data_IF_009851396803
#
_entry.id   IF_009851396803
#
_cell.length_a   1.000
_cell.length_b   1.000
_cell.length_c   1.000
_cell.angle_alpha   90.00
_cell.angle_beta   90.00
_cell.angle_gamma   90.00
#
_symmetry.space_group_name_H-M   'P 1'
#
loop_
_entity.id
_entity.type
_entity.pdbx_description
1 polymer ?
#
# COMPACT_ATOMS: atom_id res chain seq x y z
N UNK A 1 -24.78 35.21 -11.77
CA UNK A 1 -24.14 33.95 -11.39
C UNK A 1 -23.40 33.42 -11.76
N UNK A 2 -22.79 34.53 -12.47
CA UNK A 2 -21.07 33.37 -13.68
C UNK A 2 -19.57 33.83 -12.54
N UNK A 3 -20.35 35.31 -11.46
CA UNK A 3 -18.87 35.49 -10.61
C UNK A 3 -18.79 34.49 -9.62
N UNK A 4 -19.94 33.54 -8.96
CA UNK A 4 -19.68 32.85 -8.07
C UNK A 4 -19.10 31.14 -8.30
N UNK A 5 -19.38 30.79 -9.59
CA UNK A 5 -18.86 29.69 -10.15
C UNK A 5 -17.55 29.88 -10.16
N UNK A 6 -17.39 30.94 -10.88
CA UNK A 6 -15.58 31.04 -10.63
C UNK A 6 -14.54 31.14 -9.53
N UNK A 7 -15.20 32.21 -8.30
CA UNK A 7 -14.67 31.88 -7.06
C UNK A 7 -14.62 30.59 -6.75
N UNK A 8 -15.82 29.44 -6.54
CA UNK A 8 -15.54 28.39 -5.91
C UNK A 8 -14.68 27.60 -7.02
N UNK A 9 -14.66 27.83 -7.98
CA UNK A 9 -13.51 26.59 -8.78
C UNK A 9 -12.23 27.37 -8.67
N UNK A 10 -11.84 28.26 -8.38
CA UNK A 10 -10.73 28.78 -7.94
C UNK A 10 -10.43 28.42 -6.99
N UNK A 11 -11.08 28.68 -5.42
CA UNK A 11 -11.50 28.00 -4.32
C UNK A 11 -10.75 26.60 -4.10
N UNK A 12 -11.51 25.82 -4.78
CA UNK A 12 -11.84 24.30 -5.26
C UNK A 12 -10.06 24.37 -5.86
N UNK A 13 -9.52 24.83 -7.18
CA UNK A 13 -8.39 24.54 -7.58
C UNK A 13 -6.97 25.24 -6.57
N UNK A 14 -7.22 26.34 -5.76
CA UNK A 14 -6.13 26.48 -4.54
C UNK A 14 -6.15 25.33 -3.66
N UNK A 15 -7.32 24.73 -3.13
CA UNK A 15 -7.17 24.11 -2.15
C UNK A 15 -7.05 22.48 -2.88
N UNK A 16 -6.74 22.20 -3.75
CA UNK A 16 -6.80 20.44 -4.85
C UNK A 16 -4.80 21.14 -5.27
N UNK A 17 -4.57 22.08 -5.30
CA UNK A 17 -2.68 22.64 -5.47
C UNK A 17 -2.49 22.25 -4.06
N UNK A 18 -3.06 22.79 -3.00
CA UNK A 18 -2.61 22.61 -1.91
C UNK A 18 -2.37 21.00 -1.43
N UNK A 19 -3.08 20.16 -1.81
CA UNK A 19 -3.29 18.23 -1.95
C UNK A 19 -1.72 17.97 -2.76
N UNK A 20 -1.34 19.04 -3.26
CA UNK A 20 -0.48 18.23 -4.60
C UNK A 20 0.79 19.07 -4.24
N UNK A 21 1.45 19.31 -2.91
CA UNK A 21 2.61 19.72 -2.70
C UNK A 21 3.11 18.47 -2.26
N UNK A 22 4.72 18.06 -2.68
CA UNK A 22 5.24 17.07 -2.38
C UNK A 22 6.09 17.55 -1.25
N UNK A 23 5.86 16.60 -0.46
CA UNK A 23 5.91 16.69 1.23
C UNK A 23 7.60 16.95 0.76
N UNK A 24 8.44 17.66 1.57
CA UNK A 24 9.60 17.68 1.01
C UNK A 24 10.66 18.06 2.43
N UNK A 25 10.89 17.03 2.79
CA UNK A 25 11.94 16.62 4.13
C UNK A 25 13.62 17.67 3.80
N UNK A 26 14.10 18.29 5.27
CA UNK A 26 15.22 18.80 5.10
C UNK A 26 16.34 18.63 6.25
N UNK A 27 17.50 18.53 5.99
CA UNK A 27 18.66 18.06 6.60
C UNK A 27 19.61 19.12 6.95
N UNK A 28 19.63 19.11 8.30
CA UNK A 28 20.31 20.77 8.93
C UNK A 28 21.95 20.59 8.70
N UNK A 29 22.63 21.37 8.30
CA UNK A 29 24.51 21.99 7.58
C UNK A 29 24.46 22.59 8.72
N UNK A 30 23.83 23.32 9.77
CA UNK A 30 24.35 24.26 10.34
C UNK A 30 25.16 23.47 11.71
N UNK A 31 26.56 23.14 11.64
CA UNK A 31 27.09 22.90 12.80
C UNK A 31 26.90 23.03 14.16
N UNK A 32 26.40 24.03 14.61
CA UNK A 32 25.85 24.96 15.96
C UNK A 32 24.59 24.66 16.56
N UNK A 33 23.87 23.56 14.87
CA UNK A 33 22.71 23.62 15.06
C UNK A 33 21.89 24.92 14.22
N UNK A 34 20.50 24.96 14.32
CA UNK A 34 19.99 25.51 13.35
C UNK A 34 18.62 26.60 14.47
N UNK A 35 18.58 27.63 14.12
CA UNK A 35 17.27 27.95 15.10
C UNK A 35 16.23 28.21 14.60
N UNK A 36 15.21 27.19 15.01
CA UNK A 36 13.69 27.54 15.08
C UNK A 36 13.26 29.16 15.55
N UNK A 37 12.45 29.64 14.59
CA UNK A 37 12.09 30.76 15.33
C UNK A 37 10.11 31.04 14.75
N UNK A 38 9.46 31.69 15.76
CA UNK A 38 8.24 31.87 15.41
C UNK A 38 8.14 32.54 13.61
N UNK A 39 8.53 33.88 13.42
CA UNK A 39 8.01 34.29 12.29
C UNK A 39 9.60 34.42 11.37
N UNK A 40 9.59 34.46 10.70
CA UNK A 40 10.90 34.87 9.50
C UNK A 40 11.62 35.83 9.95
N UNK A 41 13.13 35.79 10.80
CA UNK A 41 14.20 37.06 10.93
C UNK A 41 14.51 36.23 12.47
N UNK A 42 15.63 37.35 12.27
CA UNK A 42 15.80 37.23 13.62
C UNK A 42 15.81 38.21 15.36
N UNK A 43 15.06 39.09 15.12
CA UNK A 43 14.63 39.73 15.82
C UNK A 43 13.68 38.66 16.30
N UNK A 44 12.84 37.13 15.82
CA UNK A 44 11.44 37.21 16.45
C UNK A 44 11.79 35.68 17.35
N UNK A 45 11.27 35.44 18.57
CA UNK A 45 11.10 34.53 19.58
C UNK A 45 11.88 33.09 19.28
N UNK A 46 12.82 32.91 19.83
CA UNK A 46 13.14 31.27 18.83
C UNK A 46 12.40 30.42 19.65
N UNK A 47 11.67 29.39 18.86
CA UNK A 47 10.88 28.04 19.66
C UNK A 47 11.80 27.33 19.78
N UNK A 48 12.96 26.75 19.11
CA UNK A 48 13.73 25.81 19.24
C UNK A 48 14.88 25.61 18.63
N UNK A 49 16.38 25.06 18.92
CA UNK A 49 17.29 24.80 18.42
C UNK A 49 17.26 23.47 17.62
N UNK A 50 17.42 23.39 16.43
CA UNK A 50 17.53 21.82 15.74
C UNK A 50 18.98 21.65 15.39
N UNK A 51 19.62 20.31 16.13
CA UNK A 51 20.47 19.85 15.73
C UNK A 51 21.08 19.65 14.50
N UNK A 52 22.86 19.61 14.46
CA UNK A 52 23.66 19.56 13.33
C UNK A 52 23.17 17.87 12.58
N UNK A 53 22.90 17.81 11.53
CA UNK A 53 22.24 16.22 10.76
C UNK A 53 21.17 16.12 11.29
N UNK A 54 19.60 16.66 11.88
CA UNK A 54 18.56 16.58 12.43
C UNK A 54 18.02 16.45 10.95
N UNK A 55 16.68 15.48 10.68
CA UNK A 55 16.09 15.55 9.95
C UNK A 55 14.60 16.59 10.16
N UNK A 56 14.16 17.14 9.38
CA UNK A 56 13.06 17.79 9.46
C UNK A 56 12.10 17.92 8.37
N UNK A 57 10.56 17.67 8.46
CA UNK A 57 9.79 18.53 7.45
C UNK A 57 9.75 19.91 6.79
N UNK A 58 9.94 20.14 5.43
CA UNK A 58 9.70 21.46 5.12
C UNK A 58 8.39 21.43 4.56
N UNK A 59 7.67 22.86 5.40
CA UNK A 59 6.15 23.07 5.17
C UNK A 59 6.25 24.42 4.22
N UNK A 60 7.17 24.86 4.01
CA UNK A 60 7.11 25.68 2.91
C UNK A 60 8.50 26.51 2.59
N UNK A 61 8.94 26.88 1.58
CA UNK A 61 10.07 27.66 0.96
C UNK A 61 10.00 28.33 0.73
N UNK A 62 8.70 29.14 0.52
CA UNK A 62 8.70 30.25 -0.22
C UNK A 62 8.54 31.61 0.64
N UNK A 63 9.33 31.45 2.15
CA UNK A 63 9.22 32.61 2.70
C UNK A 63 10.32 33.67 2.06
N UNK A 64 10.07 35.01 3.01
CA UNK A 64 10.56 35.68 2.55
C UNK A 64 12.34 35.72 2.52
N UNK A 65 12.96 36.23 1.67
CA UNK A 65 14.79 35.91 1.31
C UNK A 65 15.38 37.69 2.32
N UNK A 66 16.30 36.76 2.94
CA UNK A 66 17.12 37.40 3.63
C UNK A 66 18.45 37.02 3.30
N UNK A 67 19.12 38.11 3.40
CA UNK A 67 20.75 37.96 3.71
C UNK A 67 21.60 38.03 5.33
N UNK A 68 22.20 37.30 5.43
CA UNK A 68 22.51 36.63 6.67
C UNK A 68 24.31 35.96 6.73
N UNK A 69 24.89 36.94 7.22
CA UNK A 69 26.33 36.58 6.97
C UNK A 69 26.73 36.35 5.80
N UNK A 70 26.32 37.36 4.70
CA UNK A 70 26.68 37.45 3.36
C UNK A 70 25.70 36.19 2.67
N UNK A 71 25.35 35.87 3.13
CA UNK A 71 24.39 34.13 2.61
C UNK A 71 23.21 34.67 2.15
N UNK A 72 22.58 34.87 1.08
CA UNK A 72 21.21 34.91 0.33
C UNK A 72 20.28 33.86 0.68
N UNK A 73 19.21 33.72 0.98
CA UNK A 73 18.36 32.50 1.01
C UNK A 73 17.09 33.01 1.44
N UNK A 74 15.94 32.15 0.74
CA UNK A 74 14.80 32.21 1.97
C UNK A 74 14.45 31.65 3.28
N UNK A 75 13.55 32.43 4.22
CA UNK A 75 13.31 31.40 5.11
C UNK A 75 12.38 30.37 4.86
N UNK A 76 12.66 28.93 5.45
CA UNK A 76 11.68 27.96 5.52
C UNK A 76 11.07 27.61 6.59
N UNK A 77 9.68 27.43 6.10
CA UNK A 77 9.23 27.25 7.34
C UNK A 77 8.99 25.53 7.92
N UNK A 78 9.19 25.21 8.91
CA UNK A 78 9.69 23.44 9.19
C UNK A 78 8.48 22.97 10.40
N UNK A 79 8.65 22.06 10.56
CA UNK A 79 7.89 21.19 11.56
C UNK A 79 9.26 20.38 12.28
N UNK A 80 9.66 20.42 13.21
CA UNK A 80 10.54 19.81 13.96
C UNK A 80 9.86 19.28 15.50
N UNK A 81 9.63 18.01 15.93
CA UNK A 81 9.57 17.05 17.16
C UNK A 81 8.02 17.86 17.42
N UNK A 82 7.14 18.28 16.81
CA UNK A 82 6.04 18.74 16.84
C UNK A 82 5.45 20.06 16.64
N UNK A 83 7.10 20.87 17.03
CA UNK A 83 6.60 22.69 16.90
C UNK A 83 6.88 23.12 15.68
N UNK A 84 6.38 23.62 15.07
CA UNK A 84 6.72 24.36 13.68
C UNK A 84 6.89 25.91 14.11
N UNK A 85 7.99 26.34 12.70
CA UNK A 85 8.32 27.78 12.76
C UNK A 85 9.32 27.90 11.59
N UNK A 86 10.00 28.63 11.45
CA UNK A 86 11.12 29.21 10.51
C UNK A 86 12.26 29.14 10.71
N UNK A 87 13.17 29.12 9.74
CA UNK A 87 14.48 28.76 10.03
C UNK A 87 14.93 29.33 8.10
N UNK A 88 16.66 29.85 8.82
CA UNK A 88 16.92 30.21 7.42
C UNK A 88 17.27 29.14 6.53
N UNK A 89 17.16 29.05 5.49
CA UNK A 89 17.43 28.20 4.31
C UNK A 89 18.13 28.01 3.64
N UNK A 90 19.40 28.76 4.15
CA UNK A 90 20.64 28.24 3.54
C UNK A 90 21.13 27.30 4.18
N UNK A 91 21.26 27.06 5.64
CA UNK A 91 21.41 26.08 6.27
C UNK A 91 20.53 24.83 6.18
N UNK A 92 19.92 24.29 5.31
CA UNK A 92 19.15 22.92 5.02
C UNK A 92 19.31 22.52 3.78
N UNK A 93 19.64 21.65 3.60
CA UNK A 93 19.46 20.64 2.24
C UNK A 93 18.37 19.87 2.20
N UNK A 94 17.58 20.34 0.99
CA UNK A 94 16.48 19.71 1.07
C UNK A 94 16.61 18.58 -0.25
N UNK A 95 15.32 17.83 -0.14
CA UNK A 95 15.08 15.87 -0.74
C UNK A 95 13.74 16.00 -0.55
N UNK A 96 13.18 15.16 -1.95
CA UNK A 96 11.72 14.62 -1.18
C UNK A 96 11.56 13.28 -0.11
N UNK A 97 10.58 13.99 0.33
CA UNK A 97 10.47 13.01 1.64
C UNK A 97 10.21 11.68 1.18
N UNK A 98 10.78 10.70 1.66
CA UNK A 98 10.89 9.21 1.29
C UNK A 98 9.29 8.08 1.54
N UNK A 99 8.71 8.93 3.04
CA UNK A 99 7.89 7.98 2.83
C UNK A 99 6.44 8.45 1.88
N UNK A 100 6.47 9.89 1.87
CA UNK A 100 5.54 10.80 1.09
C UNK A 100 5.74 10.21 -0.11
N UNK A 101 6.88 9.75 -0.85
CA UNK A 101 7.23 9.48 -1.98
C UNK A 101 6.74 8.44 -2.54
N UNK A 102 7.16 6.62 -1.53
CA UNK A 102 6.33 5.84 -1.39
C UNK A 102 5.13 5.52 -1.28
N UNK A 103 3.90 6.33 -0.34
CA UNK A 103 2.91 6.58 -0.15
C UNK A 103 2.19 6.40 -1.42
N UNK A 104 2.91 7.78 -2.53
CA UNK A 104 2.29 8.09 -3.47
C UNK A 104 2.03 6.92 -4.38
N UNK A 105 3.58 6.69 -4.63
CA UNK A 105 3.42 5.24 -5.63
C UNK A 105 2.46 3.91 -4.92
N UNK A 106 2.72 3.72 -3.84
CA UNK A 106 1.62 2.87 -3.71
C UNK A 106 0.34 3.17 -3.77
N UNK A 107 -0.58 4.43 -3.57
CA UNK A 107 -1.85 4.85 -3.99
C UNK A 107 -1.87 4.98 -5.32
N UNK A 108 -0.73 4.94 -6.57
CA UNK A 108 -0.95 4.74 -7.90
C UNK A 108 -1.02 3.86 -7.92
N UNK A 109 -0.15 2.79 -7.63
CA UNK A 109 -0.55 1.32 -7.67
C UNK A 109 -1.30 0.51 -7.15
N UNK A 110 -1.89 1.05 -6.16
CA UNK A 110 -3.19 0.08 -5.83
C UNK A 110 -4.27 0.44 -6.84
N UNK A 111 -3.85 1.63 -7.19
CA UNK A 111 -5.64 2.07 -7.72
C UNK A 111 -5.26 2.00 -9.45
N UNK A 112 -3.68 1.09 -9.54
CA UNK A 112 -3.87 1.35 -11.44
C UNK A 112 -4.03 -0.49 -10.97
N UNK A 113 -3.85 -1.26 -9.96
CA UNK A 113 -4.50 -2.39 -9.89
C UNK A 113 -5.93 -2.79 -9.92
N UNK A 114 -6.53 -1.94 -9.24
CA UNK A 114 -8.09 -2.03 -9.32
C UNK A 114 -8.59 -1.60 -10.99
N UNK A 115 -7.88 -0.61 -11.43
CA UNK A 115 -8.55 0.00 -12.93
C UNK A 115 -8.15 -0.84 -14.37
N UNK A 116 -7.03 -1.11 -13.96
CA UNK A 116 -6.34 -1.70 -15.11
C UNK A 116 -5.99 -3.39 -15.02
N UNK A 117 -6.61 -4.07 -14.04
CA UNK A 117 -6.00 -5.12 -13.86
C UNK A 117 -6.35 -6.15 -15.32
N UNK A 118 -7.64 -5.74 -16.27
CA UNK A 118 -7.78 -6.61 -17.58
C UNK A 118 -6.62 -6.34 -18.75
N UNK A 119 -5.85 -5.04 -18.26
CA UNK A 119 -4.72 -5.02 -19.28
C UNK A 119 -3.32 -5.70 -18.59
N UNK A 120 -3.74 -6.05 -17.80
CA UNK A 120 -1.98 -7.00 -16.97
C UNK A 120 -2.06 -8.01 -17.94
N UNK A 121 -0.40 -8.20 -17.22
CA UNK A 121 -0.18 -9.57 -18.36
C UNK A 121 0.74 -10.54 -17.27
N UNK A 122 0.53 -11.67 -17.38
CA UNK A 122 0.99 -12.49 -16.38
C UNK A 122 2.64 -12.63 -16.24
N UNK A 123 3.20 -12.36 -14.92
CA UNK A 123 4.88 -12.44 -14.29
C UNK A 123 5.02 -13.48 -13.60
N UNK A 124 4.16 -14.72 -13.66
CA UNK A 124 4.65 -16.19 -13.18
C UNK A 124 5.21 -17.04 -14.72
N UNK A 125 6.44 -16.98 -14.86
CA UNK A 125 7.17 -17.52 -16.38
C UNK A 125 6.49 -19.62 -16.08
N UNK A 126 5.65 -20.01 -14.99
CA UNK A 126 6.46 -21.16 -14.67
C UNK A 126 4.36 -21.78 -15.23
N UNK A 127 3.52 -21.02 -15.60
CA UNK A 127 2.21 -20.73 -15.27
C UNK A 127 1.52 -20.59 -16.96
N UNK A 128 0.68 -21.64 -17.31
CA UNK A 128 -0.20 -21.04 -18.30
C UNK A 128 -1.23 -19.79 -17.65
N UNK A 129 -1.29 -18.95 -18.54
CA UNK A 129 -2.53 -17.51 -18.17
C UNK A 129 -4.05 -18.33 -18.91
N UNK A 130 -4.22 -18.38 -17.42
CA UNK A 130 -5.82 -18.83 -17.42
C UNK A 130 -6.70 -17.39 -16.94
N UNK A 131 -6.38 -16.28 -16.75
CA UNK A 131 -7.00 -15.01 -16.41
C UNK A 131 -8.23 -14.75 -17.32
N UNK A 132 -8.85 -14.23 -16.46
CA UNK A 132 -9.46 -14.35 -15.24
C UNK A 132 -9.59 -15.72 -14.33
N UNK A 133 -10.04 -16.83 -14.91
CA UNK A 133 -10.61 -17.88 -14.50
C UNK A 133 -9.47 -19.11 -13.60
N UNK A 134 -7.79 -18.63 -13.79
CA UNK A 134 -7.19 -19.54 -13.26
C UNK A 134 -6.81 -19.47 -11.49
N UNK A 135 -7.85 -18.99 -10.71
CA UNK A 135 -7.72 -19.05 -9.32
C UNK A 135 -6.77 -17.94 -9.29
N UNK A 136 -6.73 -17.80 -7.75
CA UNK A 136 -5.66 -16.92 -6.84
C UNK A 136 -4.24 -17.34 -7.46
N UNK A 137 -3.59 -18.41 -7.90
CA UNK A 137 -2.44 -18.15 -8.17
C UNK A 137 -1.89 -17.34 -9.67
N UNK A 138 -3.09 -17.47 -10.59
CA UNK A 138 -3.11 -16.79 -11.70
C UNK A 138 -3.60 -15.16 -11.59
N UNK A 139 -4.39 -14.85 -10.48
CA UNK A 139 -4.58 -13.58 -10.17
C UNK A 139 -3.34 -13.13 -9.52
N UNK A 140 -2.98 -13.23 -8.39
CA UNK A 140 -2.01 -12.83 -8.10
C UNK A 140 -0.79 -12.98 -9.05
N UNK A 141 -0.41 -13.40 -10.07
CA UNK A 141 0.46 -13.73 -11.32
C UNK A 141 0.11 -12.29 -12.13
N UNK A 142 -0.85 -11.95 -12.00
CA UNK A 142 -1.29 -10.50 -12.63
C UNK A 142 -1.21 -9.27 -11.97
N UNK A 143 -1.57 -9.18 -10.71
CA UNK A 143 -1.27 -8.27 -9.66
C UNK A 143 0.15 -7.64 -9.11
N UNK A 144 0.76 -8.87 -9.63
CA UNK A 144 2.42 -9.24 -9.39
C UNK A 144 2.71 -7.58 -10.40
N UNK A 145 2.20 -6.94 -11.15
CA UNK A 145 2.65 -5.89 -12.56
C UNK A 145 2.53 -4.86 -11.59
N UNK A 146 1.39 -4.42 -10.91
CA UNK A 146 1.40 -3.12 -10.11
C UNK A 146 2.15 -3.19 -8.42
N UNK A 147 1.89 -4.30 -8.09
CA UNK A 147 2.20 -4.46 -6.74
C UNK A 147 2.76 -5.88 -6.32
N UNK A 148 4.50 -5.94 -6.33
CA UNK A 148 4.90 -7.32 -6.16
C UNK A 148 5.16 -7.36 -4.75
N UNK A 149 5.78 -8.83 -4.33
CA UNK A 149 6.12 -9.05 -3.00
C UNK A 149 7.27 -8.20 -2.50
N UNK A 150 8.38 -7.87 -3.60
CA UNK A 150 9.51 -6.72 -2.67
C UNK A 150 8.93 -5.79 -2.41
N UNK A 151 8.08 -4.78 -3.12
CA UNK A 151 7.36 -3.62 -3.20
C UNK A 151 6.30 -3.61 -2.03
N UNK A 152 5.58 -4.72 -1.87
CA UNK A 152 4.87 -4.60 -0.66
C UNK A 152 5.49 -4.30 0.30
N UNK A 153 6.64 -5.38 0.85
CA UNK A 153 7.40 -5.26 2.04
C UNK A 153 8.14 -4.66 1.98
N UNK A 154 8.34 -3.78 1.14
CA UNK A 154 9.22 -2.06 1.68
C UNK A 154 8.34 -1.24 2.12
N UNK A 155 6.80 -0.99 1.43
CA UNK A 155 5.90 -0.43 2.22
C UNK A 155 5.36 -0.65 3.24
N UNK A 156 4.87 -2.09 3.63
CA UNK A 156 4.54 -2.68 4.71
C UNK A 156 5.57 -2.58 6.11
N UNK A 157 5.26 -1.87 6.92
CA UNK A 157 6.69 -1.87 8.17
C UNK A 157 6.46 -2.88 9.24
N UNK A 158 5.38 -3.70 8.84
CA UNK A 158 5.27 -5.19 9.05
C UNK A 158 5.64 -6.66 8.23
N UNK A 159 5.89 -7.07 8.90
CA UNK A 159 6.24 -8.48 8.05
C UNK A 159 5.10 -9.33 7.52
N UNK A 160 5.31 -9.54 6.34
CA UNK A 160 4.63 -11.04 6.01
C UNK A 160 4.02 -11.33 5.96
N UNK A 161 4.91 -12.58 7.01
CA UNK A 161 5.65 -13.70 7.01
C UNK A 161 5.72 -14.03 8.35
N UNK A 162 5.09 -14.41 9.59
CA UNK A 162 6.15 -14.49 10.83
C UNK A 162 7.31 -15.47 11.03
N UNK A 163 6.47 -16.54 10.02
CA UNK A 163 7.68 -17.62 9.71
C UNK A 163 7.27 -18.26 8.21
N UNK A 164 8.40 -19.21 8.17
CA UNK A 164 8.53 -20.24 6.85
C UNK A 164 9.29 -19.75 6.15
N UNK A 165 9.66 -20.53 4.35
CA UNK A 165 10.94 -20.24 3.82
C UNK A 165 11.18 -19.05 3.06
N UNK A 166 10.18 -17.85 3.39
CA UNK A 166 10.53 -16.59 2.66
C UNK A 166 10.82 -15.75 3.56
N UNK A 167 11.98 -14.58 2.53
CA UNK A 167 12.79 -13.70 2.95
C UNK A 167 11.89 -12.74 2.76
N UNK A 168 12.17 -11.55 4.09
CA UNK A 168 11.69 -10.00 3.45
C UNK A 168 11.47 -9.83 2.46
N UNK A 169 12.41 -9.75 1.18
CA UNK A 169 12.29 -9.20 0.18
C UNK A 169 11.72 -10.51 -1.05
N UNK A 170 11.98 -11.62 -0.72
CA UNK A 170 11.76 -12.85 -1.60
C UNK A 170 10.90 -13.59 -1.51
N UNK A 171 10.00 -14.59 -2.09
CA UNK A 171 9.17 -15.89 -2.08
C UNK A 171 10.07 -16.50 -2.16
N UNK A 172 10.20 -18.06 -1.61
CA UNK A 172 10.47 -19.45 -1.79
C UNK A 172 9.45 -20.25 -2.28
N UNK A 173 8.89 -20.29 -3.38
CA UNK A 173 7.68 -21.03 -3.77
C UNK A 173 8.17 -22.79 -4.35
N UNK A 174 9.67 -23.19 -4.04
CA UNK A 174 9.71 -24.28 -3.85
C UNK A 174 10.49 -25.01 -3.19
N UNK A 175 10.32 -24.43 -1.88
CA UNK A 175 10.46 -25.09 -0.68
C UNK A 175 9.47 -26.06 -0.32
N UNK A 176 10.00 -27.32 -0.08
CA UNK A 176 9.17 -28.91 -0.19
C UNK A 176 8.84 -29.19 1.32
N UNK A 177 9.23 -28.76 2.11
CA UNK A 177 9.13 -29.61 3.67
C UNK A 177 8.63 -28.18 4.74
N UNK A 178 8.47 -26.43 4.16
CA UNK A 178 7.82 -25.79 5.04
C UNK A 178 7.14 -24.51 4.21
N UNK A 179 6.38 -24.07 4.86
CA UNK A 179 5.46 -23.11 3.96
C UNK A 179 5.10 -21.50 4.82
N UNK A 180 4.67 -21.00 3.91
CA UNK A 180 4.80 -19.39 4.39
C UNK A 180 3.43 -19.10 5.94
N UNK A 181 3.69 -18.84 6.97
CA UNK A 181 3.01 -18.07 7.58
C UNK A 181 2.48 -16.99 7.90
N UNK A 182 1.60 -16.84 7.35
CA UNK A 182 1.11 -15.35 7.43
C UNK A 182 1.10 -15.11 8.69
N UNK A 183 1.70 -13.48 9.12
CA UNK A 183 1.47 -12.31 10.28
C UNK A 183 -0.22 -12.29 10.15
N UNK A 184 -0.85 -12.51 10.72
CA UNK A 184 -2.17 -11.95 11.00
C UNK A 184 -2.42 -10.57 11.26
N UNK A 185 -1.61 -9.70 11.92
CA UNK A 185 -1.17 -8.42 11.67
C UNK A 185 -1.69 -7.70 10.22
N UNK A 186 -0.41 -8.29 9.29
CA UNK A 186 -0.44 -8.20 8.10
C UNK A 186 -1.54 -8.35 7.25
N UNK A 187 -2.63 -9.49 7.50
CA UNK A 187 -3.87 -9.80 6.88
C UNK A 187 -5.19 -8.84 6.89
N UNK A 188 -4.85 -8.19 8.30
CA UNK A 188 -5.86 -7.29 8.74
C UNK A 188 -5.50 -5.73 8.22
N UNK A 189 -4.39 -5.86 8.05
CA UNK A 189 -3.86 -4.52 7.32
C UNK A 189 -3.64 -4.20 6.44
N UNK A 190 -3.95 -5.04 5.24
CA UNK A 190 -4.08 -5.20 3.91
C UNK A 190 -5.34 -5.50 3.72
N UNK A 191 -6.51 -5.66 4.11
CA UNK A 191 -8.26 -5.91 3.84
C UNK A 191 -8.40 -4.12 4.46
N UNK A 192 -7.47 -3.14 5.25
CA UNK A 192 -8.05 -1.76 5.37
C UNK A 192 -7.65 -1.02 4.10
N UNK A 193 -6.48 -1.33 3.60
CA UNK A 193 -6.13 -0.95 2.86
C UNK A 193 -6.30 -1.10 1.17
N UNK A 194 -6.53 -1.72 1.01
CA UNK A 194 -6.67 -2.83 -0.41
C UNK A 194 -8.08 -2.35 -1.28
N UNK A 195 -9.00 -1.64 0.14
CA UNK A 195 -10.63 -1.68 -0.62
C UNK A 195 -11.08 -0.36 -0.31
N UNK A 196 -9.94 0.85 -1.33
CA UNK A 196 -10.57 1.89 -1.46
C UNK A 196 -11.45 2.36 -1.90
N UNK A 197 -12.62 1.51 -2.58
CA UNK A 197 -13.79 1.65 -2.98
C UNK A 197 -14.94 1.73 -1.65
N UNK A 198 -14.57 1.46 -0.81
CA UNK A 198 -15.28 1.25 0.71
C UNK A 198 -15.19 2.85 1.04
N UNK A 199 -14.73 4.21 0.80
CA UNK A 199 -14.62 4.98 0.67
C UNK A 199 -14.64 6.17 0.00
N UNK A 200 -14.80 5.73 -1.05
CA UNK A 200 -14.47 6.68 -2.60
C UNK A 200 -15.54 6.07 -3.27
N UNK A 201 -17.23 6.56 -3.49
CA UNK A 201 -18.19 6.85 -4.24
C UNK A 201 -18.03 6.57 -5.76
N UNK A 202 -16.92 7.97 -6.21
CA UNK A 202 -16.48 7.73 -7.89
C UNK A 202 -15.86 6.64 -7.76
N UNK A 203 -14.78 5.88 -7.20
CA UNK A 203 -13.62 5.05 -7.50
C UNK A 203 -14.47 3.50 -7.75
N UNK A 204 -15.86 3.58 -6.36
CA UNK A 204 -16.46 2.29 -6.44
C UNK A 204 -17.12 2.26 -8.27
N UNK A 205 -17.75 3.26 -8.76
CA UNK A 205 -18.34 3.27 -10.17
C UNK A 205 -17.32 3.01 -11.13
N UNK A 206 -16.04 3.83 -10.99
CA UNK A 206 -15.09 3.29 -11.83
C UNK A 206 -14.78 2.15 -12.03
N UNK A 207 -14.21 1.09 -10.76
CA UNK A 207 -13.91 -0.30 -10.64
C UNK A 207 -14.99 -1.23 -10.95
N UNK A 208 -16.30 -0.99 -10.83
CA UNK A 208 -17.36 -1.78 -11.16
C UNK A 208 -16.90 -2.94 -12.13
N UNK A 209 -17.01 -2.16 -13.18
CA UNK A 209 -17.42 -3.27 -14.55
C UNK A 209 -15.91 -4.02 -14.19
N UNK A 210 -14.93 -3.69 -14.05
CA UNK A 210 -13.17 -4.40 -13.75
C UNK A 210 -13.70 -5.56 -12.63
N UNK A 211 -13.98 -5.12 -11.41
CA UNK A 211 -14.49 -5.56 -10.59
C UNK A 211 -15.63 -7.25 -11.00
N UNK A 212 -16.61 -6.71 -11.63
CA UNK A 212 -17.04 -7.70 -12.07
C UNK A 212 -16.92 -8.50 -13.27
N UNK A 213 -15.50 -8.18 -14.01
CA UNK A 213 -15.68 -9.25 -14.99
C UNK A 213 -14.40 -10.10 -14.71
N UNK A 214 -13.28 -9.25 -13.64
CA UNK A 214 -12.10 -9.71 -13.76
C UNK A 214 -12.06 -10.81 -12.30
N UNK A 215 -12.70 -10.16 -10.99
CA UNK A 215 -12.62 -10.26 -9.66
C UNK A 215 -13.53 -11.30 -8.92
N UNK A 216 -14.86 -10.66 -9.58
CA UNK A 216 -16.34 -11.40 -8.89
C UNK A 216 -16.30 -12.86 -8.74
N UNK A 217 -15.92 -13.45 -9.78
CA UNK A 217 -16.07 -14.75 -9.37
C UNK A 217 -15.29 -15.54 -9.06
N UNK A 218 -13.85 -15.02 -8.76
CA UNK A 218 -12.94 -15.35 -7.87
C UNK A 218 -13.40 -15.27 -6.26
N UNK A 219 -14.10 -13.78 -6.04
CA UNK A 219 -14.30 -13.67 -4.78
C UNK A 219 -15.47 -14.69 -4.28
N UNK A 220 -16.46 -14.29 -5.28
CA UNK A 220 -17.43 -15.12 -4.68
C UNK A 220 -17.65 -16.64 -4.42
N UNK A 221 -16.54 -17.56 -5.21
CA UNK A 221 -15.97 -18.87 -5.05
C UNK A 221 -15.56 -18.66 -3.91
N UNK A 222 -14.17 -17.86 -3.24
CA UNK A 222 -14.15 -17.85 -1.58
C UNK A 222 -15.20 -17.53 -0.68
N UNK A 223 -16.10 -16.67 -0.95
CA UNK A 223 -16.90 -16.54 -0.03
C UNK A 223 -17.71 -17.78 0.29
N UNK A 224 -18.04 -18.14 -0.71
CA UNK A 224 -19.09 -19.55 -0.94
C UNK A 224 -18.24 -20.50 -0.17
N UNK A 225 -17.22 -21.14 -0.38
CA UNK A 225 -16.40 -21.86 0.09
C UNK A 225 -16.11 -21.57 1.54
N UNK A 226 -15.74 -20.57 2.23
CA UNK A 226 -16.00 -20.23 3.53
C UNK A 226 -16.81 -20.51 4.42
N UNK A 227 -18.16 -20.33 3.86
CA UNK A 227 -19.21 -20.42 4.52
C UNK A 227 -19.66 -21.85 4.25
N UNK A 228 -19.44 -22.49 3.51
CA UNK A 228 -19.83 -23.89 3.11
C UNK A 228 -18.62 -24.77 4.72
N UNK A 229 -17.96 -24.16 4.40
CA UNK A 229 -16.90 -25.15 5.56
C UNK A 229 -16.95 -24.52 7.03
N UNK A 230 -17.32 -23.53 6.92
CA UNK A 230 -17.97 -22.84 8.19
C UNK A 230 -18.94 -23.86 9.22
N UNK A 231 -20.08 -23.79 7.99
CA UNK A 231 -21.46 -24.50 8.27
C UNK A 231 -21.49 -25.85 8.13
N UNK A 232 -20.07 -26.56 8.24
CA UNK A 232 -19.98 -28.23 7.79
C UNK A 232 -18.49 -28.66 8.62
N UNK A 233 -18.04 -28.02 10.08
CA UNK A 233 -17.18 -28.88 10.93
C UNK A 233 -16.90 -29.98 10.84
N UNK A 234 -17.30 -30.95 10.93
CA UNK A 234 -16.78 -32.39 10.29
C UNK A 234 -15.93 -32.25 9.54
N UNK A 235 -16.85 -32.19 8.17
CA UNK A 235 -16.11 -32.12 6.83
C UNK A 235 -14.54 -31.05 6.87
N UNK A 236 -14.87 -29.66 7.55
CA UNK A 236 -13.39 -28.93 7.38
C UNK A 236 -12.56 -29.44 8.32
N UNK A 237 -12.40 -30.56 9.58
CA UNK A 237 -11.84 -31.14 10.12
C UNK A 237 -11.39 -32.48 9.50
N UNK A 238 -12.19 -32.75 8.68
CA UNK A 238 -11.29 -34.84 8.05
C UNK A 238 -10.28 -33.67 6.51
N UNK A 239 -10.93 -32.23 6.30
CA UNK A 239 -10.33 -31.53 4.87
C UNK A 239 -8.51 -31.18 6.22
N UNK A 240 -8.84 -30.82 6.99
CA UNK A 240 -7.61 -30.15 7.56
C UNK A 240 -6.63 -31.49 8.01
N UNK A 241 -7.35 -32.69 8.37
CA UNK A 241 -6.22 -33.79 9.06
C UNK A 241 -5.77 -34.55 7.92
N UNK A 242 -6.80 -34.52 6.56
CA UNK A 242 -5.95 -35.41 5.29
C UNK A 242 -4.52 -34.12 5.18
N UNK A 243 -4.64 -33.25 4.88
CA UNK A 243 -3.74 -32.12 4.43
C UNK A 243 -2.92 -32.30 5.38
N UNK A 244 -2.93 -32.08 6.65
CA UNK A 244 -1.95 -31.95 7.39
C UNK A 244 -1.06 -33.53 7.89
N UNK A 245 -1.90 -35.20 7.37
CA UNK A 245 -1.52 -36.14 7.30
C UNK A 245 -0.45 -36.29 5.88
N UNK A 246 -1.03 -35.34 4.87
CA UNK A 246 0.28 -35.99 3.53
C UNK A 246 1.33 -34.83 3.70
N UNK A 247 1.40 -33.50 4.58
CA UNK A 247 2.65 -33.18 4.79
C UNK A 247 3.67 -33.58 6.20
N UNK A 248 3.05 -34.85 6.46
CA UNK A 248 3.85 -35.48 6.97
C UNK A 248 4.33 -36.76 6.32
N UNK A 249 3.53 -37.64 5.21
CA UNK A 249 3.67 -38.67 4.96
C UNK A 249 4.68 -38.43 3.43
N UNK A 250 4.11 -37.52 2.68
CA UNK A 250 4.96 -37.32 1.81
C UNK A 250 4.95 -35.69 1.20
N UNK A 251 5.88 -35.19 1.47
CA UNK A 251 6.62 -33.69 1.85
C UNK A 251 7.13 -33.69 0.23
N UNK A 252 6.26 -32.91 -0.51
CA UNK A 252 6.87 -32.23 -2.00
C UNK A 252 5.97 -32.56 -2.59
N UNK A 253 5.32 -33.63 -2.42
CA UNK A 253 4.13 -34.55 -3.27
C UNK A 253 3.22 -33.62 -3.69
N UNK A 254 2.57 -33.00 -4.91
CA UNK A 254 1.65 -32.40 -4.85
C UNK A 254 0.25 -32.91 -4.30
N UNK A 255 0.13 -32.31 -3.04
CA UNK A 255 -1.37 -32.84 -2.30
C UNK A 255 -2.10 -32.29 -3.56
N UNK A 256 -3.73 -33.56 -3.80
CA UNK A 256 -4.57 -33.09 -5.00
C UNK A 256 -5.68 -31.92 -4.66
N UNK A 257 -4.89 -30.46 -4.71
CA UNK A 257 -5.80 -29.20 -4.84
C UNK A 257 -6.93 -29.90 -5.83
N UNK A 258 -6.93 -30.09 -7.28
CA UNK A 258 -8.08 -29.95 -8.24
C UNK A 258 -9.00 -30.88 -7.37
N UNK A 259 -9.38 -31.59 -6.77
CA UNK A 259 -10.70 -31.91 -5.62
C UNK A 259 -10.83 -30.45 -5.09
N UNK A 260 -10.49 -29.61 -4.48
CA UNK A 260 -10.81 -28.46 -4.32
C UNK A 260 -11.58 -27.47 -5.39
N UNK A 261 -10.74 -27.12 -6.44
CA UNK A 261 -11.30 -26.74 -8.20
C UNK A 261 -13.12 -26.85 -7.93
N UNK A 262 -13.05 -28.10 -7.67
CA UNK A 262 -14.33 -28.72 -8.03
C UNK A 262 -15.48 -28.22 -6.97
N UNK A 263 -14.65 -28.32 -5.61
CA UNK A 263 -15.16 -27.64 -4.31
C UNK A 263 -15.57 -25.96 -4.51
N UNK A 264 -14.76 -25.36 -5.04
CA UNK A 264 -14.67 -24.20 -5.72
C UNK A 264 -15.53 -23.45 -6.59
N UNK A 265 -16.09 -24.23 -7.23
CA UNK A 265 -16.64 -24.30 -8.41
C UNK A 265 -18.10 -24.18 -8.39
N UNK A 266 -19.06 -22.58 -8.38
CA UNK A 266 -19.99 -22.76 -8.30
C UNK A 266 -21.23 -23.57 -8.58
N UNK A 267 -20.45 -23.87 -10.49
CA UNK A 267 -21.29 -25.05 -11.20
C UNK A 267 -21.42 -26.77 -10.57
N UNK A 268 -21.20 -27.06 -9.93
CA UNK A 268 -21.56 -28.53 -9.23
C UNK A 268 -22.03 -28.71 -7.76
N UNK A 269 -22.51 -27.60 -7.18
CA UNK A 269 -23.02 -27.37 -6.05
C UNK A 269 -24.38 -26.73 -5.93
N UNK A 270 -24.90 -25.82 -6.76
CA UNK A 270 -25.87 -25.09 -7.07
C UNK A 270 -27.15 -26.02 -7.08
N UNK A 271 -27.14 -27.39 -7.07
CA UNK A 271 -28.02 -28.66 -6.89
C UNK A 271 -28.12 -28.75 -5.63
N UNK A 272 -27.12 -29.06 -4.54
CA UNK A 272 -26.68 -29.69 -3.50
C UNK A 272 -27.06 -28.97 -2.39
N UNK A 273 -27.43 -28.01 -2.10
CA UNK A 273 -27.94 -27.08 -0.79
C UNK A 273 -29.33 -26.79 -1.52
N UNK A 274 -29.82 -26.91 -2.41
CA UNK A 274 -31.60 -26.61 -2.69
C UNK A 274 -32.15 -27.86 -2.19
N UNK A 275 -32.01 -28.55 -1.04
CA UNK A 275 -33.24 -29.52 -0.78
C UNK A 275 -32.60 -30.05 0.62
#
# INVERSE_FOLDING_TARGET
>A
MRIKVIIVFSLFMLGFVRLMSESLSGRITANSGLTLRERPGKEYPKVSIIPWDAQVEVLDTSGPIEIIKGKKSPWFKLSYQGKEGWAFGYYITTFPNQKSSLEEDFRIRLYSAWLKLGESKNHCSDTFDYFPDGGMRIFYCHIKEFMDYEFLSRYLTIPIFKSGPHSRFALNLNATHDFGHYNPEFVLHIRKLFLPALKNPFFLRMSTSIYNQYIKKLAETFEVTYKVLESNPSYKKGELDAYTSHLQTSPGANFDYEKYYYFLSKTKYANVYDG
#
